data_IF_808822440973
#
_entry.id   IF_808822440973
#
_cell.length_a   1.000
_cell.length_b   1.000
_cell.length_c   1.000
_cell.angle_alpha   90.00
_cell.angle_beta   90.00
_cell.angle_gamma   90.00
#
_symmetry.space_group_name_H-M   'P 1'
#
loop_
_entity.id
_entity.type
_entity.pdbx_description
1 polymer ?
#
# COMPACT_ATOMS: atom_id res chain seq x y z
N UNK A 1 20.47 -9.01 -3.43
CA UNK A 1 19.24 -9.36 -3.66
C UNK A 1 19.17 -8.74 -5.89
N UNK A 2 19.05 -7.97 -5.83
CA UNK A 2 19.67 -7.19 -7.40
C UNK A 2 20.67 -8.09 -8.08
N UNK A 3 21.63 -8.27 -7.80
CA UNK A 3 22.83 -9.48 -7.80
C UNK A 3 22.37 -10.78 -8.43
N UNK A 4 20.72 -11.30 -7.36
CA UNK A 4 20.61 -12.65 -7.14
C UNK A 4 19.82 -12.79 -8.37
N UNK A 5 18.99 -11.68 -9.08
CA UNK A 5 17.71 -11.43 -9.88
C UNK A 5 18.98 -11.40 -11.45
N UNK A 6 19.98 -10.44 -11.39
CA UNK A 6 20.77 -10.11 -12.22
C UNK A 6 21.46 -11.56 -12.37
N UNK A 7 22.35 -12.35 -12.00
CA UNK A 7 22.33 -13.42 -12.10
C UNK A 7 21.92 -14.57 -12.57
N UNK A 8 20.78 -14.85 -12.10
CA UNK A 8 19.80 -15.73 -12.83
C UNK A 8 19.57 -15.24 -13.98
N UNK A 9 19.13 -14.10 -14.61
CA UNK A 9 19.10 -13.82 -15.74
C UNK A 9 19.96 -13.92 -16.85
N UNK A 10 21.34 -13.05 -16.49
CA UNK A 10 22.13 -12.98 -17.62
C UNK A 10 23.23 -14.14 -17.38
N UNK A 11 23.41 -15.26 -16.13
CA UNK A 11 24.09 -16.56 -16.15
C UNK A 11 23.89 -17.12 -17.44
N UNK A 12 22.68 -17.63 -17.44
CA UNK A 12 22.23 -18.54 -18.27
C UNK A 12 22.43 -17.97 -20.09
N UNK A 13 22.59 -16.44 -19.64
CA UNK A 13 22.10 -15.93 -21.33
C UNK A 13 23.98 -16.10 -21.41
N UNK A 14 24.53 -15.49 -20.70
CA UNK A 14 26.47 -15.61 -20.78
C UNK A 14 26.75 -16.70 -21.03
N UNK A 15 26.19 -17.71 -20.02
CA UNK A 15 27.12 -19.11 -20.61
C UNK A 15 26.12 -19.53 -21.77
N UNK A 16 25.38 -19.27 -22.56
CA UNK A 16 24.87 -19.84 -23.89
C UNK A 16 25.57 -19.14 -24.71
N UNK A 17 25.56 -17.77 -24.65
CA UNK A 17 26.90 -16.89 -25.63
C UNK A 17 28.24 -17.70 -25.27
N UNK A 18 28.50 -18.04 -24.40
CA UNK A 18 29.89 -18.48 -24.12
C UNK A 18 30.20 -19.99 -24.64
N UNK A 19 29.52 -20.78 -24.36
CA UNK A 19 29.13 -21.98 -25.42
C UNK A 19 29.23 -21.73 -26.56
N UNK A 20 28.08 -20.25 -27.39
CA UNK A 20 28.29 -20.45 -28.61
C UNK A 20 28.93 -19.79 -29.61
N UNK A 21 30.15 -18.86 -28.89
CA UNK A 21 31.24 -18.46 -29.29
C UNK A 21 32.51 -19.79 -28.96
N UNK A 22 32.46 -20.59 -28.07
CA UNK A 22 33.47 -21.75 -27.94
C UNK A 22 33.24 -22.78 -29.19
N UNK A 23 32.12 -22.89 -29.54
CA UNK A 23 31.88 -23.69 -30.27
C UNK A 23 31.54 -23.41 -31.88
N UNK A 24 31.44 -22.41 -32.11
CA UNK A 24 30.97 -21.63 -33.31
C UNK A 24 32.77 -21.98 -34.20
N UNK A 25 33.61 -21.93 -33.39
CA UNK A 25 34.86 -23.04 -34.43
C UNK A 25 35.30 -24.10 -34.88
N UNK A 26 33.84 -24.93 -34.41
CA UNK A 26 33.93 -26.26 -34.30
C UNK A 26 33.12 -27.46 -35.34
N UNK A 27 32.09 -27.22 -35.69
CA UNK A 27 30.90 -28.08 -36.38
C UNK A 27 29.45 -27.70 -36.75
N UNK A 28 29.09 -28.33 -37.98
CA UNK A 28 28.31 -27.67 -38.85
C UNK A 28 26.86 -28.33 -38.74
N UNK A 29 26.18 -29.10 -37.97
CA UNK A 29 25.27 -29.56 -38.17
C UNK A 29 24.46 -29.35 -36.67
N UNK A 30 23.85 -28.39 -36.18
CA UNK A 30 23.04 -27.81 -34.84
C UNK A 30 21.99 -26.78 -34.54
N UNK A 31 20.59 -26.86 -35.94
CA UNK A 31 19.64 -26.40 -35.42
C UNK A 31 19.08 -26.35 -34.73
N UNK A 32 18.95 -27.60 -34.10
CA UNK A 32 17.91 -28.04 -33.00
C UNK A 32 18.19 -27.33 -31.56
N UNK A 33 19.42 -27.49 -31.60
CA UNK A 33 19.89 -27.02 -29.93
C UNK A 33 20.00 -25.88 -29.78
N UNK A 34 20.21 -25.15 -30.76
CA UNK A 34 20.39 -23.30 -30.65
C UNK A 34 18.83 -22.94 -30.67
N UNK A 35 17.96 -23.31 -31.21
CA UNK A 35 16.51 -23.38 -31.10
C UNK A 35 16.08 -23.80 -29.88
N UNK A 36 16.10 -24.86 -29.09
CA UNK A 36 15.74 -25.02 -27.76
C UNK A 36 16.67 -24.41 -26.79
N UNK A 37 17.54 -23.66 -26.77
CA UNK A 37 18.57 -22.79 -26.09
C UNK A 37 17.75 -21.06 -26.78
N UNK A 38 17.70 -20.73 -27.66
CA UNK A 38 16.34 -19.45 -27.29
C UNK A 38 14.89 -19.83 -27.31
N UNK A 39 14.25 -20.76 -27.25
CA UNK A 39 13.27 -21.45 -26.94
C UNK A 39 13.40 -20.75 -25.18
N UNK A 40 14.25 -22.09 -24.60
CA UNK A 40 14.31 -21.20 -23.43
C UNK A 40 14.46 -20.27 -22.90
N UNK A 41 15.45 -19.12 -23.48
CA UNK A 41 15.64 -17.76 -22.97
C UNK A 41 14.26 -17.32 -23.27
N UNK A 42 13.07 -17.75 -24.28
CA UNK A 42 12.17 -16.62 -23.87
C UNK A 42 11.23 -16.99 -23.59
N UNK A 43 10.67 -18.61 -23.03
CA UNK A 43 10.44 -18.45 -21.69
C UNK A 43 10.83 -17.84 -20.77
N UNK A 44 12.16 -17.76 -20.32
CA UNK A 44 12.82 -17.33 -18.98
C UNK A 44 12.17 -16.08 -18.90
N UNK A 45 12.16 -15.24 -20.17
CA UNK A 45 12.49 -13.59 -20.25
C UNK A 45 10.97 -13.26 -20.15
N UNK A 46 10.02 -14.27 -20.08
CA UNK A 46 8.54 -13.50 -19.62
C UNK A 46 8.14 -14.71 -18.18
N UNK A 47 8.84 -15.41 -17.86
CA UNK A 47 8.41 -15.17 -16.59
C UNK A 47 9.69 -14.19 -15.74
N UNK A 48 10.56 -14.25 -16.00
CA UNK A 48 11.62 -12.88 -15.38
C UNK A 48 10.56 -11.22 -15.58
N UNK A 49 9.79 -10.83 -16.46
CA UNK A 49 9.44 -9.82 -16.86
C UNK A 49 7.71 -9.75 -15.63
N UNK A 50 7.50 -10.78 -15.83
CA UNK A 50 5.84 -11.22 -15.34
C UNK A 50 6.42 -11.28 -13.65
N UNK A 51 7.82 -11.57 -12.95
CA UNK A 51 8.82 -11.54 -11.64
C UNK A 51 9.03 -10.34 -11.57
N UNK A 52 9.30 -9.23 -12.05
CA UNK A 52 9.76 -7.73 -11.46
C UNK A 52 8.62 -6.70 -12.00
N UNK A 53 7.23 -7.48 -12.84
CA UNK A 53 5.91 -6.52 -12.36
C UNK A 53 5.54 -6.72 -11.36
N UNK A 54 5.21 -8.09 -10.78
CA UNK A 54 4.73 -7.98 -9.80
C UNK A 54 5.55 -7.92 -8.38
N UNK A 55 6.70 -7.62 -8.63
CA UNK A 55 7.63 -7.02 -7.29
C UNK A 55 7.15 -5.66 -7.37
N UNK A 56 7.87 -5.21 -8.29
CA UNK A 56 7.48 -3.11 -8.30
C UNK A 56 6.11 -3.05 -8.32
N UNK A 57 4.98 -3.69 -8.86
CA UNK A 57 3.65 -3.26 -8.23
C UNK A 57 3.30 -3.03 -6.76
N UNK A 58 3.68 -4.55 -6.06
CA UNK A 58 4.25 -4.47 -4.32
C UNK A 58 4.83 -3.46 -4.16
N UNK A 59 5.85 -3.04 -4.44
CA UNK A 59 6.70 -1.77 -4.00
C UNK A 59 5.94 -1.01 -3.87
N UNK A 60 5.18 -0.50 -5.37
CA UNK A 60 4.45 0.71 -5.29
C UNK A 60 3.02 0.77 -4.52
N UNK A 61 2.16 -0.31 -4.22
CA UNK A 61 1.18 -0.51 -3.10
C UNK A 61 1.66 -0.32 -1.53
N UNK A 62 2.76 -0.72 -1.44
CA UNK A 62 3.11 -0.95 0.45
C UNK A 62 3.52 0.64 0.38
N UNK A 63 4.12 1.58 -0.81
CA UNK A 63 4.44 2.92 -0.68
C UNK A 63 2.82 3.69 -1.14
N UNK A 64 1.94 3.36 -1.48
CA UNK A 64 0.37 3.59 -1.27
C UNK A 64 0.04 3.86 0.40
N UNK A 65 0.15 2.50 0.40
CA UNK A 65 -0.59 2.05 1.87
C UNK A 65 -0.19 3.07 3.08
N UNK A 66 1.19 3.13 2.72
CA UNK A 66 1.99 3.96 4.17
C UNK A 66 1.48 5.47 3.96
N UNK A 67 1.42 6.02 2.68
CA UNK A 67 0.81 7.66 2.74
C UNK A 67 -0.18 7.56 2.73
N UNK A 68 -1.59 6.52 2.88
CA UNK A 68 -2.62 6.46 3.32
C UNK A 68 -2.77 5.90 4.92
N UNK A 69 -1.75 5.51 5.60
CA UNK A 69 -1.58 5.54 6.85
C UNK A 69 -1.46 6.47 7.34
N UNK A 70 -0.43 7.53 7.15
CA UNK A 70 0.04 8.48 7.49
C UNK A 70 -1.23 9.88 7.27
N UNK A 71 -1.65 9.94 6.33
CA UNK A 71 -3.04 10.68 6.08
C UNK A 71 -3.96 10.41 7.05
N UNK A 72 -4.30 8.71 6.99
CA UNK A 72 -5.12 8.56 8.58
C UNK A 72 -4.92 8.86 9.61
N UNK A 73 -3.58 8.78 10.19
CA UNK A 73 -3.00 9.41 11.38
C UNK A 73 -3.54 10.98 11.16
N UNK A 74 -2.79 11.66 10.35
CA UNK A 74 -3.32 12.78 9.88
C UNK A 74 -4.71 13.51 10.24
N UNK A 75 -5.96 12.84 9.77
CA UNK A 75 -7.12 12.91 10.06
C UNK A 75 -7.12 12.62 11.74
N UNK A 76 -6.72 11.47 12.03
CA UNK A 76 -7.23 10.60 13.38
C UNK A 76 -6.89 11.68 14.81
N UNK A 77 -5.56 12.32 13.93
CA UNK A 77 -5.46 13.92 14.92
C UNK A 77 -5.79 14.83 14.84
N UNK A 78 -6.79 15.21 13.90
CA UNK A 78 -7.41 16.67 13.57
C UNK A 78 -8.21 17.07 14.90
N UNK A 79 -8.38 17.98 15.14
CA UNK A 79 -8.89 18.82 15.95
C UNK A 79 -10.36 19.24 16.05
N UNK A 80 -10.61 18.62 15.17
CA UNK A 80 -12.46 17.93 14.82
C UNK A 80 -13.26 17.02 15.50
N UNK A 81 -11.82 16.52 16.27
CA UNK A 81 -12.31 15.49 16.92
C UNK A 81 -12.04 15.58 18.62
N UNK A 82 -12.21 16.70 18.66
CA UNK A 82 -11.86 17.82 19.93
C UNK A 82 -12.70 18.22 20.48
N UNK A 83 -14.06 18.13 21.28
CA UNK A 83 -14.75 18.85 21.64
C UNK A 83 -15.03 20.39 21.88
N UNK A 84 -13.74 20.97 22.45
CA UNK A 84 -13.47 22.34 22.49
C UNK A 84 -13.11 22.79 21.24
N UNK A 85 -13.33 22.58 19.69
CA UNK A 85 -12.94 23.08 18.61
C UNK A 85 -14.47 23.01 18.29
N UNK A 86 -15.77 22.66 18.85
CA UNK A 86 -17.00 23.28 18.40
C UNK A 86 -17.72 24.04 18.39
N UNK A 87 -17.87 25.03 17.44
CA UNK A 87 -18.77 25.93 17.35
C UNK A 87 -20.03 26.32 17.94
N UNK A 88 -21.14 26.47 18.64
CA UNK A 88 -22.53 26.61 19.10
C UNK A 88 -23.25 26.99 17.72
N UNK A 89 -24.51 26.57 17.46
CA UNK A 89 -25.04 27.05 15.76
C UNK A 89 -24.42 26.70 14.90
N UNK A 90 -23.21 25.34 14.70
CA UNK A 90 -22.61 24.87 13.28
C UNK A 90 -23.22 23.57 13.33
N UNK A 91 -23.13 22.68 11.63
CA UNK A 91 -23.12 21.62 12.45
C UNK A 91 -21.54 20.79 12.58
N UNK A 92 -21.90 19.51 12.84
CA UNK A 92 -20.89 18.72 13.65
C UNK A 92 -20.33 17.66 12.31
N UNK A 93 -19.83 17.85 11.83
CA UNK A 93 -18.86 17.38 10.44
C UNK A 93 -17.30 16.45 10.87
N UNK A 94 -17.20 15.03 10.75
CA UNK A 94 -15.89 14.65 11.12
C UNK A 94 -15.44 14.12 9.84
N UNK A 95 -13.86 14.46 10.15
CA UNK A 95 -12.95 13.98 8.74
C UNK A 95 -13.53 12.23 8.76
N UNK A 96 -13.73 11.63 7.49
CA UNK A 96 -13.48 10.36 7.51
C UNK A 96 -11.88 9.70 7.18
N UNK A 97 -11.98 8.19 7.37
CA UNK A 97 -10.65 7.75 6.83
C UNK A 97 -11.05 7.28 5.33
N UNK A 98 -9.71 7.30 5.00
CA UNK A 98 -9.81 6.99 3.29
C UNK A 98 -9.18 5.41 3.40
N UNK A 99 -10.07 4.64 2.66
CA UNK A 99 -9.71 2.97 2.87
C UNK A 99 -9.23 2.41 1.26
N UNK A 100 -9.00 3.92 0.36
CA UNK A 100 -8.85 3.53 -1.01
C UNK A 100 -7.59 2.64 -1.65
N UNK A 101 -6.36 2.79 -1.59
CA UNK A 101 -5.14 2.06 -1.37
C UNK A 101 -5.75 0.35 -0.90
N UNK A 102 -6.18 0.16 0.24
CA UNK A 102 -6.02 -0.92 1.14
C UNK A 102 -7.15 -2.15 0.23
N UNK A 103 -8.33 -1.41 -0.02
CA UNK A 103 -9.64 -2.14 -1.41
C UNK A 103 -8.76 -2.01 -2.00
N UNK A 104 -7.94 -1.56 -2.79
CA UNK A 104 -7.30 -1.70 -4.17
C UNK A 104 -6.22 -2.75 -3.85
N UNK A 105 -5.58 -2.94 -2.88
CA UNK A 105 -4.60 -4.00 -2.19
C UNK A 105 -5.17 -5.18 -2.03
N UNK A 106 -6.34 -4.82 -1.29
CA UNK A 106 -6.99 -6.39 -1.14
C UNK A 106 -7.60 -6.96 -2.30
N UNK A 107 -8.28 -5.94 -3.24
CA UNK A 107 -8.81 -6.30 -4.51
C UNK A 107 -7.92 -6.65 -5.78
N UNK A 108 -6.82 -6.51 -5.85
CA UNK A 108 -5.71 -6.73 -6.64
C UNK A 108 -4.64 -8.21 -6.24
N UNK A 109 -5.30 -8.84 -4.66
CA UNK A 109 -4.69 -10.00 -4.26
C UNK A 109 -3.03 -9.61 -4.11
N UNK A 110 -2.16 -8.20 -4.22
CA UNK A 110 -0.98 -7.91 -4.40
C UNK A 110 -0.11 -8.63 -2.93
N UNK A 111 -0.86 -9.11 -2.10
CA UNK A 111 -0.41 -9.23 -0.59
C UNK A 111 -0.81 -10.79 -0.33
N UNK A 112 -1.46 -11.56 -1.16
CA UNK A 112 -2.31 -12.43 -1.01
C UNK A 112 -0.83 -13.69 -0.68
N UNK A 113 0.46 -13.69 -1.06
CA UNK A 113 1.07 -14.51 -1.00
C UNK A 113 2.00 -14.92 0.57
N UNK A 114 2.10 -16.34 1.21
CA UNK A 114 2.09 -16.85 2.34
C UNK A 114 3.17 -15.56 2.76
N UNK A 115 4.15 -15.41 2.41
CA UNK A 115 4.94 -14.21 3.59
C UNK A 115 4.42 -12.71 3.78
N UNK A 116 3.06 -12.32 3.19
CA UNK A 116 2.70 -10.99 3.73
C UNK A 116 0.73 -11.60 4.43
N UNK A 117 0.88 -12.80 5.02
CA UNK A 117 -0.47 -13.40 5.33
C UNK A 117 -0.55 -12.23 6.29
N UNK A 118 0.38 -11.96 7.90
CA UNK A 118 -0.03 -10.95 9.07
C UNK A 118 -0.18 -9.40 8.17
N UNK A 119 0.10 -8.85 7.02
CA UNK A 119 -0.11 -7.73 6.59
C UNK A 119 -1.81 -8.24 6.26
N UNK A 120 -1.53 -8.95 5.21
CA UNK A 120 -2.92 -9.07 4.56
C UNK A 120 -4.15 -9.52 6.02
N UNK A 121 -3.98 -9.76 6.97
CA UNK A 121 -5.10 -9.90 8.01
C UNK A 121 -5.26 -8.57 8.81
N UNK A 122 -4.33 -7.98 8.99
CA UNK A 122 -4.03 -6.33 9.88
C UNK A 122 -5.09 -5.62 8.64
N UNK A 123 -4.60 -5.34 7.20
CA UNK A 123 -5.18 -4.97 6.29
C UNK A 123 -6.84 -5.16 6.07
N UNK A 124 -7.63 -6.45 6.14
CA UNK A 124 -8.86 -6.87 6.64
C UNK A 124 -9.45 -6.09 7.71
N UNK A 125 -9.00 -6.40 8.93
CA UNK A 125 -9.51 -6.24 10.56
C UNK A 125 -9.25 -4.59 10.13
N UNK A 126 -8.06 -3.86 9.48
CA UNK A 126 -8.78 -2.44 9.87
C UNK A 126 -9.25 -1.70 8.47
N UNK A 127 -9.69 -2.26 7.61
CA UNK A 127 -10.87 -2.35 6.67
C UNK A 127 -12.04 -2.06 6.89
N UNK A 128 -12.34 -3.30 7.86
CA UNK A 128 -13.28 -4.00 8.51
C UNK A 128 -13.70 -2.57 9.53
N UNK A 129 -13.01 -2.19 10.67
CA UNK A 129 -12.71 -1.02 11.43
C UNK A 129 -13.31 0.07 10.78
N UNK A 130 -12.46 0.81 9.80
CA UNK A 130 -12.66 2.10 9.25
C UNK A 130 -14.29 2.15 8.99
N UNK A 131 -14.48 1.08 8.18
CA UNK A 131 -16.17 0.79 7.86
C UNK A 131 -17.06 1.27 8.53
N UNK A 132 -17.08 0.49 9.52
CA UNK A 132 -17.69 0.62 10.94
C UNK A 132 -17.64 2.29 11.50
N UNK A 133 -16.20 2.17 11.77
CA UNK A 133 -15.97 3.97 12.30
C UNK A 133 -17.04 5.05 11.30
N UNK A 134 -16.48 4.98 10.21
CA UNK A 134 -16.98 6.04 9.31
C UNK A 134 -18.62 6.13 8.69
N UNK A 135 -19.10 4.83 8.99
CA UNK A 135 -20.49 4.51 9.28
C UNK A 135 -21.39 4.99 10.60
N UNK A 136 -20.57 4.77 11.74
CA UNK A 136 -21.02 5.45 12.98
C UNK A 136 -20.74 7.30 12.65
N UNK A 137 -19.92 7.12 11.95
CA UNK A 137 -19.71 8.98 12.13
C UNK A 137 -21.28 9.87 11.40
N UNK A 138 -21.47 8.72 10.15
CA UNK A 138 -22.38 9.16 9.45
C UNK A 138 -23.93 8.86 9.62
N UNK A 139 -23.89 7.82 10.62
CA UNK A 139 -25.19 7.89 11.28
C UNK A 139 -25.69 8.64 12.38
N UNK A 140 -24.45 9.15 13.01
CA UNK A 140 -24.44 10.40 14.35
C UNK A 140 -24.18 11.62 14.05
N UNK A 141 -23.52 12.12 12.95
CA UNK A 141 -23.74 12.73 12.32
C UNK A 141 -25.65 13.53 11.58
N UNK A 142 -25.81 12.80 11.21
CA UNK A 142 -27.16 12.33 11.06
C UNK A 142 -28.28 13.26 12.06
N UNK A 143 -28.08 12.60 13.31
CA UNK A 143 -28.69 12.55 14.14
C UNK A 143 -28.80 13.98 14.71
N UNK A 144 -27.43 14.44 14.80
CA UNK A 144 -26.76 16.00 15.39
C UNK A 144 -27.51 16.39 14.70
N UNK A 145 -27.30 16.69 13.29
CA UNK A 145 -27.93 17.27 12.28
C UNK A 145 -29.97 17.87 12.10
N UNK A 146 -30.60 16.19 12.90
CA UNK A 146 -31.72 16.40 13.16
C UNK A 146 -32.29 16.90 14.12
N UNK A 147 -31.48 16.85 15.13
CA UNK A 147 -31.91 17.16 16.60
C UNK A 147 -30.24 18.06 17.15
N UNK A 148 -30.35 18.86 17.47
CA UNK A 148 -29.23 20.06 17.56
C UNK A 148 -29.10 19.97 19.38
N UNK A 149 -29.34 19.27 20.57
CA UNK A 149 -29.07 19.01 21.76
C UNK A 149 -28.05 19.53 21.95
N UNK A 150 -27.50 20.45 22.55
CA UNK A 150 -25.63 20.81 22.97
C UNK A 150 -25.15 19.70 23.58
N UNK A 151 -25.99 19.24 24.74
CA UNK A 151 -25.71 18.29 24.99
C UNK A 151 -25.59 16.79 25.04
N UNK A 152 -26.17 16.46 23.76
CA UNK A 152 -25.85 15.21 23.22
C UNK A 152 -25.16 15.14 22.47
N UNK A 153 -24.38 16.48 21.74
CA UNK A 153 -23.16 16.82 20.68
C UNK A 153 -22.15 16.59 21.85
N UNK A 154 -22.13 16.98 23.18
CA UNK A 154 -20.56 16.76 24.21
C UNK A 154 -21.15 14.90 24.46
N UNK A 155 -21.79 14.17 24.68
CA UNK A 155 -22.11 13.12 24.84
C UNK A 155 -21.37 12.36 23.76
N UNK A 156 -21.72 12.74 22.72
CA UNK A 156 -21.28 12.14 20.90
C UNK A 156 -19.79 12.27 21.28
N UNK A 157 -19.10 13.66 21.55
CA UNK A 157 -17.79 13.72 21.75
C UNK A 157 -17.11 12.72 22.91
N UNK A 158 -17.82 12.52 23.40
CA UNK A 158 -17.19 11.56 24.85
C UNK A 158 -17.37 10.07 24.77
N UNK A 159 -18.73 9.48 23.74
CA UNK A 159 -18.40 8.32 23.15
C UNK A 159 -17.42 8.17 22.29
N UNK A 160 -17.38 9.22 21.36
CA UNK A 160 -16.39 9.12 20.11
C UNK A 160 -15.00 8.70 21.01
N UNK A 161 -14.55 9.26 21.55
CA UNK A 161 -13.01 9.72 22.18
C UNK A 161 -12.76 8.01 22.86
N UNK A 162 -14.44 7.37 23.39
CA UNK A 162 -13.82 6.00 24.24
C UNK A 162 -14.45 5.01 23.12
N UNK A 163 -14.76 5.03 21.53
CA UNK A 163 -15.00 4.15 21.41
C UNK A 163 -14.03 3.33 20.91
N UNK A 164 -14.36 1.62 20.93
CA UNK A 164 -13.43 1.11 20.71
C UNK A 164 -12.78 0.98 19.32
N UNK A 165 -13.95 1.32 18.36
CA UNK A 165 -13.02 1.38 16.91
C UNK A 165 -12.39 2.39 16.52
N UNK A 166 -12.22 3.68 17.38
CA UNK A 166 -11.66 4.49 17.20
C UNK A 166 -10.32 4.37 17.56
N UNK A 167 -10.01 4.01 18.50
CA UNK A 167 -8.46 2.85 19.33
C UNK A 167 -8.14 2.05 18.48
N UNK A 168 -9.09 0.93 18.41
CA UNK A 168 -8.66 0.37 17.45
C UNK A 168 -8.15 0.67 15.83
N UNK A 169 -8.81 1.77 15.40
CA UNK A 169 -8.12 2.46 13.96
C UNK A 169 -6.83 3.04 14.66
N UNK A 170 -6.57 3.66 15.44
CA UNK A 170 -5.54 4.78 15.36
C UNK A 170 -4.24 2.70 16.09
N UNK A 171 -4.61 2.46 16.59
CA UNK A 171 -3.85 1.02 16.92
C UNK A 171 -3.04 0.33 15.66
N UNK A 172 -4.15 0.07 14.81
CA UNK A 172 -4.37 -0.47 13.40
C UNK A 172 -3.35 0.10 12.67
N UNK A 173 -3.69 1.41 12.42
CA UNK A 173 -2.92 2.42 11.56
C UNK A 173 -1.53 2.25 11.79
N UNK A 174 -0.82 2.43 13.13
CA UNK A 174 0.32 2.68 13.63
C UNK A 174 1.06 0.54 13.33
N UNK A 175 -0.30 -0.08 13.74
CA UNK A 175 0.76 -1.41 13.20
C UNK A 175 1.10 -1.56 12.03
N UNK A 176 0.14 -1.24 11.17
CA UNK A 176 0.54 -1.50 9.63
C UNK A 176 1.86 -0.67 9.17
N UNK A 177 1.90 0.68 9.77
CA UNK A 177 2.85 1.69 9.72
C UNK A 177 4.25 0.98 9.87
N UNK A 178 4.29 0.53 11.34
CA UNK A 178 5.41 -0.16 11.71
C UNK A 178 6.36 -1.64 10.71
N UNK A 179 4.73 -2.42 10.28
CA UNK A 179 5.16 -3.56 9.37
C UNK A 179 5.55 -3.19 8.12
N UNK A 180 5.29 -1.80 7.33
CA UNK A 180 5.46 -1.39 6.05
C UNK A 180 6.91 -0.63 6.25
N UNK A 181 6.99 0.05 7.58
CA UNK A 181 8.03 0.76 7.54
C UNK A 181 9.21 0.00 8.07
N UNK A 182 8.82 -1.28 8.49
CA UNK A 182 10.07 -1.80 8.72
C UNK A 182 10.49 -3.25 7.43
N UNK A 183 9.76 -3.25 6.45
CA UNK A 183 9.95 -3.97 5.17
C UNK A 183 10.22 -2.98 4.55
N UNK A 184 10.50 -2.07 4.08
CA UNK A 184 11.04 -0.93 3.55
C UNK A 184 11.54 0.32 4.39
N UNK A 185 12.89 0.19 4.82
CA UNK A 185 13.61 1.78 5.67
C UNK A 185 13.68 2.93 4.06
N UNK A 186 14.02 2.06 2.66
CA UNK A 186 15.28 2.92 2.44
C UNK A 186 14.64 4.23 0.94
N UNK A 187 13.30 3.94 1.15
CA UNK A 187 12.90 4.74 -0.23
C UNK A 187 11.28 5.38 0.25
N UNK A 188 11.90 6.28 1.68
CA UNK A 188 10.92 7.61 2.11
C UNK A 188 11.62 9.11 1.78
N UNK A 189 10.77 8.84 0.25
CA UNK A 189 10.67 10.76 -0.41
C UNK A 189 9.61 10.90 -0.23
N UNK A 190 8.91 11.85 0.92
CA UNK A 190 7.19 11.96 0.94
C UNK A 190 6.61 12.49 -0.89
N UNK A 191 5.76 11.87 -1.08
CA UNK A 191 5.15 12.22 -2.33
C UNK A 191 4.99 13.97 -2.47
N UNK A 192 5.34 14.59 -1.78
CA UNK A 192 5.03 16.11 -1.17
C UNK A 192 6.30 16.87 -1.78
N UNK A 193 7.77 15.74 -1.84
CA UNK A 193 8.91 16.47 -2.16
C UNK A 193 9.12 16.35 -3.92
N UNK A 194 8.03 16.24 -4.61
CA UNK A 194 7.35 15.87 -6.07
C UNK A 194 7.27 17.11 -6.65
N UNK A 195 6.07 17.18 -5.81
CA UNK A 195 5.63 18.72 -5.88
C UNK A 195 5.97 20.22 -6.09
N UNK A 196 6.59 20.18 -4.71
CA UNK A 196 7.35 21.20 -4.80
C UNK A 196 8.63 21.53 -5.57
N UNK A 197 9.28 20.83 -6.34
CA UNK A 197 9.85 20.81 -7.52
C UNK A 197 9.60 21.78 -8.93
N UNK A 198 7.95 21.04 -9.01
CA UNK A 198 7.65 21.39 -10.39
C UNK A 198 7.11 23.27 -9.93
N UNK A 199 6.78 23.85 -8.93
CA UNK A 199 6.30 25.10 -8.62
C UNK A 199 7.83 26.01 -8.89
N UNK A 200 8.87 25.51 -8.98
CA UNK A 200 9.91 26.37 -8.78
C UNK A 200 10.57 26.49 -10.30
N UNK A 201 10.02 26.53 -11.40
CA UNK A 201 10.25 26.62 -13.05
C UNK A 201 9.38 27.57 -13.59
N UNK A 202 8.56 28.41 -13.00
CA UNK A 202 8.22 29.48 -13.52
C UNK A 202 8.67 30.92 -13.12
#
# INVERSE_FOLDING_TARGET
MKILVTLITFFPLLLGFILATIWWTREKNFEPLLTALGLLATITGIFAERWATAYEKRVEFMRALLNECRSNEAILSDNRFNSNSHKPGRPVVFPRLIVSVTETALASGVFAERKDRELFSLLHQWRHTVNEFNRRLDITELRVFTNPLPQEINSLYEALQESKEFNDAVTLTRAIESIVSSQYPDKFKPFGALLSNVNRTT
#
